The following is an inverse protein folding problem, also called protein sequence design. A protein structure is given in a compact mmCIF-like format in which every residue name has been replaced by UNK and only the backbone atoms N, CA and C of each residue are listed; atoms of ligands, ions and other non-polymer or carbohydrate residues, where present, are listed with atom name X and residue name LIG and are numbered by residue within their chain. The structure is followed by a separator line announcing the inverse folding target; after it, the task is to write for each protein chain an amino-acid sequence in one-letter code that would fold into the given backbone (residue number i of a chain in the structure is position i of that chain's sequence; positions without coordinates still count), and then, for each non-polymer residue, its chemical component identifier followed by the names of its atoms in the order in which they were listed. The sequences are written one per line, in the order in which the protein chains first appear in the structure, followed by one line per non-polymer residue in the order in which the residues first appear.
data_IF_117778724148
#
_entry.id   IF_117778724148
#
_cell.length_a   1.000
_cell.length_b   1.000
_cell.length_c   1.000
_cell.angle_alpha   90.00
_cell.angle_beta   90.00
_cell.angle_gamma   90.00
#
_symmetry.space_group_name_H-M   'P 1'
#
loop_
_entity.id
_entity.type
_entity.pdbx_description
1 polymer ?
#
# COMPACT_ATOMS: atom_id res chain seq x y z
N UNK A 1 0.03 6.64 8.31
CA UNK A 1 1.50 5.50 7.59
C UNK A 1 1.70 4.27 8.31
N UNK A 2 2.69 3.59 7.64
CA UNK A 2 3.17 2.34 8.25
C UNK A 2 2.72 2.29 10.01
N UNK A 3 1.44 0.79 9.83
CA UNK A 3 1.01 0.64 11.37
C UNK A 3 -0.81 1.15 11.39
N UNK A 4 -0.52 2.19 10.77
CA UNK A 4 -1.58 2.79 10.50
C UNK A 4 -3.10 2.52 9.69
N UNK A 5 -4.42 2.58 10.91
CA UNK A 5 -5.72 1.50 9.66
C UNK A 5 -6.11 2.75 8.44
N UNK A 6 -6.51 1.94 7.51
CA UNK A 6 -6.64 2.38 6.80
C UNK A 6 -8.26 1.74 5.83
N UNK A 7 -9.02 2.65 5.63
CA UNK A 7 -10.51 2.85 5.38
C UNK A 7 -10.33 2.69 3.69
N UNK A 8 -10.52 1.18 3.23
CA UNK A 8 -10.64 0.64 2.35
C UNK A 8 -11.88 0.72 1.29
N UNK A 9 -12.23 1.65 0.12
CA UNK A 9 -13.28 1.36 -0.86
C UNK A 9 -13.82 0.03 -0.63
N UNK A 10 -15.11 -0.16 -0.45
CA UNK A 10 -15.71 -1.55 -0.87
C UNK A 10 -15.31 -2.59 0.31
N UNK A 11 -14.97 -1.98 1.56
CA UNK A 11 -14.42 -2.87 2.93
C UNK A 11 -15.24 -2.29 3.72
N UNK A 12 -16.15 -2.99 4.70
CA UNK A 12 -16.63 -1.44 6.07
C UNK A 12 -15.54 -1.76 6.96
N UNK A 13 -14.56 -2.18 7.51
CA UNK A 13 -13.52 -2.89 8.18
C UNK A 13 -12.22 -2.20 7.75
N UNK A 14 -11.97 -1.39 8.88
CA UNK A 14 -10.14 -0.44 8.24
C UNK A 14 -9.20 -1.67 8.18
N UNK A 15 -8.17 -1.92 7.23
CA UNK A 15 -7.30 -2.57 6.73
C UNK A 15 -5.94 -1.71 7.20
N UNK A 16 -4.97 -2.74 8.54
CA UNK A 16 -3.89 -2.08 9.04
C UNK A 16 -2.73 -2.19 7.32
N UNK A 17 -2.42 -0.77 7.99
CA UNK A 17 -1.08 -0.23 6.87
C UNK A 17 0.27 -1.37 7.00
N UNK A 18 0.23 -2.48 6.94
CA UNK A 18 1.22 -3.49 7.80
C UNK A 18 2.16 -3.82 6.00
N UNK A 19 3.29 -4.59 6.72
CA UNK A 19 4.06 -5.03 5.33
C UNK A 19 3.25 -5.61 4.22
N UNK A 20 2.33 -6.52 4.52
CA UNK A 20 1.47 -7.54 3.56
C UNK A 20 0.96 -6.19 3.02
N UNK A 21 0.24 -5.32 3.44
CA UNK A 21 -0.64 -4.17 2.58
C UNK A 21 0.36 -3.37 1.85
N UNK A 22 1.29 -2.78 2.38
CA UNK A 22 2.10 -2.06 1.08
C UNK A 22 3.05 -2.95 0.37
N UNK A 23 3.32 -4.03 0.82
CA UNK A 23 3.58 -4.77 -0.64
C UNK A 23 2.58 -5.77 -1.78
N UNK A 24 1.32 -5.54 -0.97
CA UNK A 24 0.16 -6.16 -2.15
C UNK A 24 -0.51 -4.58 -2.95
N UNK A 25 -0.22 -3.43 -2.15
CA UNK A 25 -0.36 -2.01 -2.90
C UNK A 25 0.62 -1.47 -3.96
N UNK A 26 1.95 -2.13 -3.91
CA UNK A 26 2.80 -1.60 -4.71
C UNK A 26 2.57 -2.52 -5.56
N UNK A 27 2.44 -3.96 -5.82
CA UNK A 27 2.34 -4.89 -6.69
C UNK A 27 1.15 -4.72 -7.57
N UNK A 28 -0.02 -4.87 -6.47
CA UNK A 28 -1.00 -4.80 -7.52
C UNK A 28 -2.32 -3.20 -6.79
N UNK A 29 -1.65 -2.33 -7.27
CA UNK A 29 -2.09 -0.87 -6.79
C UNK A 29 -3.46 -0.81 -6.98
N UNK A 30 -4.61 -1.40 -7.48
CA UNK A 30 -5.96 -1.40 -7.79
C UNK A 30 -6.25 -2.45 -6.94
N UNK A 31 -5.95 -3.28 -6.26
CA UNK A 31 -6.41 -4.38 -5.69
C UNK A 31 -7.26 -3.66 -4.38
N UNK A 32 -6.58 -2.82 -3.35
CA UNK A 32 -6.60 -2.20 -2.35
C UNK A 32 -6.67 -0.42 -2.75
N UNK A 33 -7.63 0.04 -3.03
CA UNK A 33 -8.38 1.41 -3.24
C UNK A 33 -8.55 2.16 -2.12
N UNK A 34 -7.34 3.26 -1.17
CA UNK A 34 -8.34 3.90 -0.06
C UNK A 34 -9.02 4.96 -0.46
N UNK A 35 -10.17 4.90 0.86
CA UNK A 35 -11.61 5.65 0.27
C UNK A 35 -11.08 7.46 0.29
N UNK A 36 -11.84 8.30 -0.65
CA UNK A 36 -11.07 9.25 -1.38
C UNK A 36 -9.97 9.23 -2.22
N UNK A 37 -9.42 8.01 -3.14
CA UNK A 37 -8.20 8.22 -3.71
C UNK A 37 -9.11 7.84 -5.15
N UNK A 38 -8.90 8.13 -6.25
CA UNK A 38 -9.31 7.09 -7.37
C UNK A 38 -8.86 6.21 -7.84
N UNK A 39 -9.43 5.00 -8.20
CA UNK A 39 -8.82 4.28 -9.16
C UNK A 39 -8.08 4.38 -10.32
N UNK A 40 -6.85 3.34 -10.52
CA UNK A 40 -6.42 3.43 -11.56
C UNK A 40 -4.94 4.56 -11.44
N UNK A 41 -4.80 5.70 -10.30
CA UNK A 41 -3.92 6.48 -10.37
C UNK A 41 -3.00 6.17 -9.66
N UNK A 42 -2.53 4.72 -9.41
CA UNK A 42 -1.07 4.42 -9.47
C UNK A 42 -1.10 3.33 -10.27
N UNK A 43 -0.35 3.21 -11.25
CA UNK A 43 0.28 2.55 -12.40
C UNK A 43 0.81 1.32 -11.48
N UNK A 44 0.74 -0.06 -12.39
CA UNK A 44 1.23 -0.92 -12.25
C UNK A 44 2.91 -1.14 -12.36
N UNK A 45 3.91 -1.18 -11.44
CA UNK A 45 5.49 -0.91 -11.67
C UNK A 45 6.09 -2.17 -11.36
N UNK A 46 6.82 -2.41 -12.77
CA UNK A 46 7.50 -3.63 -12.80
C UNK A 46 8.96 -3.86 -12.18
N UNK A 47 9.12 -3.88 -10.66
CA UNK A 47 9.77 -3.39 -10.33
C UNK A 47 10.43 -4.86 -9.66
N UNK A 48 11.74 -4.83 -9.14
CA UNK A 48 12.62 -6.14 -8.57
C UNK A 48 12.38 -6.63 -7.20
N UNK A 49 12.57 -7.55 -7.05
CA UNK A 49 12.71 -8.30 -5.63
C UNK A 49 12.67 -7.45 -4.84
N UNK A 50 14.33 -7.27 -5.00
CA UNK A 50 15.00 -6.18 -4.07
C UNK A 50 14.14 -4.65 -3.77
N UNK A 51 14.12 -4.21 -5.04
CA UNK A 51 12.98 -2.93 -5.05
C UNK A 51 12.17 -2.64 -4.16
N UNK A 52 11.30 -3.78 -3.75
CA UNK A 52 10.26 -3.96 -3.19
C UNK A 52 10.59 -4.00 -2.09
N UNK A 53 11.72 -4.65 -1.26
CA UNK A 53 11.90 -4.41 0.22
C UNK A 53 12.25 -3.30 0.09
N UNK A 54 13.54 -2.91 -0.73
CA UNK A 54 14.10 -1.41 -0.39
C UNK A 54 12.93 -0.31 0.00
N UNK A 55 11.51 -0.42 -1.04
CA UNK A 55 10.74 0.57 -0.66
C UNK A 55 9.49 0.41 0.17
N UNK A 56 9.82 -0.84 0.94
CA UNK A 56 9.32 -1.37 2.03
C UNK A 56 9.81 -0.23 3.67
N UNK A 57 11.07 -0.98 3.24
CA UNK A 57 12.10 -0.59 4.35
C UNK A 57 11.89 1.36 4.63
N UNK A 58 11.86 1.41 2.98
CA UNK A 58 11.92 3.37 3.37
C UNK A 58 10.63 4.03 4.18
N UNK A 59 9.66 3.13 3.66
CA UNK A 59 8.00 3.54 4.36
C UNK A 59 8.10 3.17 5.78
N UNK A 60 8.70 1.96 6.67
CA UNK A 60 8.56 1.95 7.69
C UNK A 60 9.57 3.17 7.98
N UNK A 61 10.73 3.64 7.56
CA UNK A 61 11.25 4.75 8.43
C UNK A 61 10.90 5.74 8.18
N UNK A 62 9.64 5.86 7.25
CA UNK A 62 8.74 7.15 7.69
C UNK A 62 7.65 7.49 8.87
N UNK A 63 7.92 6.22 9.33
CA UNK A 63 7.19 5.85 10.50
C UNK A 63 7.72 6.92 11.62
N UNK A 64 7.39 8.39 11.81
CA UNK A 64 7.16 9.10 13.03
C UNK A 64 6.25 8.52 14.24
#
# INVERSE_FOLDING_TARGET
MYGSQRKIKGIENPVDADDAYILESIRNPNAKVVHGFPENYMPPYQLKKDEYTALLLYIKTLKK
#
